data_IF_478741944702
#
_entry.id   IF_478741944702
#
_cell.length_a   1.000
_cell.length_b   1.000
_cell.length_c   1.000
_cell.angle_alpha   90.00
_cell.angle_beta   90.00
_cell.angle_gamma   90.00
#
_symmetry.space_group_name_H-M   'P 1'
#
loop_
_entity.id
_entity.type
_entity.pdbx_description
1 polymer ?
#
# COMPACT_ATOMS: atom_id res chain seq x y z
N UNK A 1 0.47 30.39 16.32
CA UNK A 1 1.38 31.57 17.12
C UNK A 1 1.13 31.76 18.82
N UNK A 2 2.40 31.75 19.20
CA UNK A 2 2.38 31.75 20.65
C UNK A 2 3.11 33.31 20.77
N UNK A 3 2.73 33.72 22.14
CA UNK A 3 3.54 34.39 22.73
C UNK A 3 4.87 34.02 23.25
N UNK A 4 6.14 34.64 23.41
CA UNK A 4 7.48 34.37 24.34
C UNK A 4 6.85 33.95 25.68
N UNK A 5 5.76 33.87 26.31
CA UNK A 5 5.36 33.82 27.50
C UNK A 5 4.29 31.84 27.53
N UNK A 6 4.36 31.71 26.02
CA UNK A 6 3.79 30.55 25.66
C UNK A 6 2.11 30.81 25.79
N UNK A 7 1.94 31.70 25.58
CA UNK A 7 0.22 31.69 25.30
C UNK A 7 -0.02 32.21 23.76
N UNK A 8 -1.20 31.58 24.16
CA UNK A 8 -1.45 31.22 22.02
C UNK A 8 -2.03 32.84 22.00
N UNK A 9 -1.50 33.34 20.89
CA UNK A 9 -2.18 34.29 19.98
C UNK A 9 -3.12 34.25 18.65
N UNK A 10 -2.24 33.12 18.14
CA UNK A 10 -3.28 32.57 16.88
C UNK A 10 -3.43 31.45 16.35
N UNK A 11 -4.78 30.50 16.55
CA UNK A 11 -4.80 29.45 15.92
C UNK A 11 -4.87 29.11 14.58
N UNK A 12 -4.98 28.49 14.07
CA UNK A 12 -5.41 28.17 12.63
C UNK A 12 -6.34 26.93 12.56
N UNK A 13 -6.95 26.52 11.80
CA UNK A 13 -8.20 25.53 11.85
C UNK A 13 -7.75 24.39 11.90
N UNK A 14 -6.78 23.93 11.75
CA UNK A 14 -6.30 22.57 11.77
C UNK A 14 -5.88 22.31 13.35
N UNK A 15 -5.49 23.58 14.12
CA UNK A 15 -5.24 22.83 15.34
C UNK A 15 -6.70 23.27 16.12
N UNK A 16 -7.70 24.06 16.04
CA UNK A 16 -8.75 23.80 16.52
C UNK A 16 -9.34 22.54 16.40
N UNK A 17 -9.26 21.58 15.10
CA UNK A 17 -9.51 20.37 14.81
C UNK A 17 -8.84 19.14 15.44
N UNK A 18 -7.70 19.49 15.72
CA UNK A 18 -6.57 18.71 16.09
C UNK A 18 -7.43 18.40 17.94
N UNK A 19 -7.30 19.79 18.53
CA UNK A 19 -7.46 19.77 20.04
C UNK A 19 -8.95 19.62 20.03
N UNK A 20 -9.90 19.85 19.17
CA UNK A 20 -11.67 20.09 19.33
C UNK A 20 -11.73 21.30 20.17
N UNK A 21 -11.08 22.40 20.38
CA UNK A 21 -11.24 23.18 21.13
C UNK A 21 -11.37 24.44 19.91
N UNK A 22 -12.32 25.35 20.24
CA UNK A 22 -12.60 26.65 18.97
C UNK A 22 -11.87 27.84 19.11
N UNK A 23 -10.96 28.78 18.68
CA UNK A 23 -9.95 29.66 18.19
C UNK A 23 -10.48 30.37 19.71
N UNK A 24 -11.23 30.71 20.15
CA UNK A 24 -11.62 31.77 21.05
C UNK A 24 -10.88 31.67 22.57
N UNK A 25 -11.38 30.10 22.36
CA UNK A 25 -10.99 29.16 23.64
C UNK A 25 -9.22 29.31 23.83
N UNK A 26 -9.01 28.87 23.04
CA UNK A 26 -7.33 28.77 22.58
C UNK A 26 -6.57 30.04 22.79
N UNK A 27 -7.18 31.12 21.77
CA UNK A 27 -6.42 32.62 22.29
C UNK A 27 -6.11 33.01 23.90
N UNK A 28 -5.19 33.56 23.95
CA UNK A 28 -4.87 33.81 25.44
C UNK A 28 -4.63 32.39 26.27
N UNK A 29 -4.98 31.34 26.18
CA UNK A 29 -4.53 30.03 26.74
C UNK A 29 -3.04 29.85 27.08
N UNK A 30 -2.40 29.41 27.77
CA UNK A 30 -0.73 28.95 27.89
C UNK A 30 -1.22 27.31 26.91
N UNK A 31 -0.03 27.49 26.16
CA UNK A 31 -0.06 26.44 24.80
C UNK A 31 0.38 25.32 25.57
N UNK A 32 1.21 25.55 26.71
CA UNK A 32 1.63 24.15 27.78
C UNK A 32 0.58 23.47 27.99
N UNK A 33 -0.28 23.65 28.27
CA UNK A 33 -1.92 23.02 28.86
C UNK A 33 -2.24 22.18 28.54
N UNK A 34 -1.67 22.15 26.56
CA UNK A 34 -2.26 21.44 25.45
C UNK A 34 -1.07 20.10 25.67
N UNK A 35 0.20 20.33 25.85
CA UNK A 35 1.10 19.35 25.37
C UNK A 35 1.44 18.35 27.05
N UNK A 36 1.86 17.16 26.72
CA UNK A 36 2.10 16.40 27.46
C UNK A 36 3.37 16.61 28.66
N UNK A 37 4.41 17.07 27.91
CA UNK A 37 5.63 18.07 28.32
C UNK A 37 6.18 19.35 28.45
N UNK A 38 5.60 19.93 29.53
CA UNK A 38 5.12 21.50 29.55
C UNK A 38 6.40 22.23 29.16
N UNK A 39 7.30 21.64 30.58
CA UNK A 39 8.83 21.49 30.45
C UNK A 39 9.67 21.55 29.43
N UNK A 40 9.53 20.67 28.07
CA UNK A 40 10.35 20.34 26.95
C UNK A 40 10.30 22.60 26.39
N UNK A 41 8.41 22.10 25.86
CA UNK A 41 7.97 23.38 25.27
C UNK A 41 8.87 24.78 26.34
N UNK A 42 8.74 25.11 27.20
CA UNK A 42 9.14 26.21 28.12
C UNK A 42 10.66 26.73 27.59
N UNK A 43 11.42 25.36 27.57
CA UNK A 43 12.22 25.38 27.67
C UNK A 43 13.17 25.94 25.66
N UNK A 44 12.00 25.73 24.80
CA UNK A 44 12.11 25.91 23.58
C UNK A 44 11.83 27.21 23.13
N UNK A 45 10.66 27.37 24.13
CA UNK A 45 10.21 29.36 24.14
C UNK A 45 11.36 29.63 24.24
N UNK A 46 12.71 29.69 25.43
CA UNK A 46 13.34 30.38 26.00
C UNK A 46 14.54 30.19 25.09
N UNK A 47 15.18 28.79 24.55
CA UNK A 47 16.17 28.81 24.01
C UNK A 47 16.01 29.90 22.54
N UNK A 48 14.63 29.33 21.79
CA UNK A 48 14.20 30.62 20.78
C UNK A 48 14.25 31.97 21.17
N UNK A 49 13.24 32.03 22.06
CA UNK A 49 14.23 33.94 22.22
C UNK A 49 15.33 34.37 22.90
N UNK A 50 16.53 33.40 23.03
CA UNK A 50 17.45 33.83 23.19
C UNK A 50 18.03 33.73 22.17
N UNK A 51 17.63 33.55 21.47
CA UNK A 51 18.69 32.94 19.74
C UNK A 51 19.56 32.15 19.61
N UNK A 52 19.78 31.15 21.06
CA UNK A 52 20.43 29.73 20.98
C UNK A 52 19.92 29.19 19.74
N UNK A 53 19.10 29.12 19.35
CA UNK A 53 18.74 27.91 18.17
C UNK A 53 17.61 28.91 16.91
N UNK A 54 17.59 28.28 16.00
CA UNK A 54 17.02 29.16 14.55
C UNK A 54 15.48 28.30 14.77
N UNK A 55 15.89 26.93 15.36
CA UNK A 55 14.32 26.33 15.12
C UNK A 55 14.78 24.97 16.56
N UNK A 56 14.10 25.05 17.79
CA UNK A 56 13.72 23.56 18.17
C UNK A 56 12.88 22.81 17.45
N UNK A 57 13.07 21.33 17.73
CA UNK A 57 12.21 20.47 17.03
C UNK A 57 12.28 19.02 18.28
N UNK A 58 10.99 18.56 18.77
CA UNK A 58 11.26 17.57 19.52
C UNK A 58 9.20 17.07 19.40
N UNK A 59 9.98 15.40 20.35
CA UNK A 59 8.39 14.94 19.88
C UNK A 59 7.62 14.98 21.26
N UNK A 60 6.59 15.24 21.40
CA UNK A 60 5.10 15.44 22.12
C UNK A 60 4.18 14.63 21.99
N UNK A 61 3.51 14.89 23.01
CA UNK A 61 1.63 14.56 22.69
C UNK A 61 0.56 15.16 23.19
N UNK A 62 -0.29 15.77 22.24
CA UNK A 62 -1.38 16.92 22.69
C UNK A 62 -2.32 16.03 23.50
N UNK A 63 -2.77 16.58 24.44
CA UNK A 63 -4.10 16.94 25.17
C UNK A 63 -5.09 17.24 25.08
N UNK A 64 -6.37 16.59 24.35
CA UNK A 64 -7.86 16.94 24.17
C UNK A 64 -8.28 17.45 25.40
N UNK A 65 -8.74 18.79 25.52
CA UNK A 65 -9.47 19.36 26.74
C UNK A 65 -10.66 18.31 26.70
N UNK A 66 -11.23 18.13 27.71
CA UNK A 66 -12.59 17.28 27.98
C UNK A 66 -12.61 16.09 27.49
N UNK A 67 -11.88 15.26 27.05
CA UNK A 67 -11.80 14.06 26.30
C UNK A 67 -11.33 13.01 27.10
N UNK A 68 -12.08 12.74 28.43
CA UNK A 68 -11.95 11.55 29.67
C UNK A 68 -12.04 9.85 28.74
N UNK A 69 -10.24 9.96 28.77
CA UNK A 69 -10.09 8.26 28.41
C UNK A 69 -9.96 8.42 26.59
N UNK A 70 -9.39 9.46 25.92
CA UNK A 70 -8.68 9.26 24.47
C UNK A 70 -7.48 9.39 24.91
N UNK A 71 -6.78 8.71 24.20
CA UNK A 71 -5.06 8.70 23.75
C UNK A 71 -4.40 9.93 23.69
N UNK A 72 -3.37 10.37 24.22
CA UNK A 72 -2.76 11.41 23.46
C UNK A 72 -2.23 11.59 22.03
N UNK A 73 -2.42 12.68 21.50
CA UNK A 73 -1.96 12.52 20.19
C UNK A 73 -0.77 12.62 19.53
N UNK A 74 0.17 12.07 19.25
CA UNK A 74 1.38 12.22 19.22
C UNK A 74 1.79 13.41 17.92
N UNK A 75 2.45 14.59 18.08
CA UNK A 75 3.09 15.01 17.43
C UNK A 75 4.48 15.63 17.44
N UNK A 76 5.12 16.20 16.21
CA UNK A 76 6.43 16.69 16.21
C UNK A 76 6.27 18.15 16.58
N UNK A 77 6.80 18.48 17.59
CA UNK A 77 6.70 20.23 17.76
C UNK A 77 8.03 21.15 17.09
N UNK A 78 7.88 21.93 16.36
CA UNK A 78 9.07 22.82 15.84
C UNK A 78 8.51 24.28 16.60
N UNK A 79 9.58 24.80 17.20
CA UNK A 79 9.60 26.01 17.57
C UNK A 79 10.03 26.79 16.53
N UNK A 80 9.97 28.02 16.20
CA UNK A 80 10.81 29.09 15.61
C UNK A 80 10.16 30.13 15.46
N UNK A 81 11.76 31.50 15.81
CA UNK A 81 11.20 33.01 15.74
C UNK A 81 9.72 33.62 14.51
N UNK A 82 9.58 34.30 14.97
CA UNK A 82 8.51 35.09 14.34
C UNK A 82 9.38 36.35 13.69
N UNK A 83 9.45 37.22 12.42
CA UNK A 83 10.00 38.18 12.18
C UNK A 83 8.79 39.39 13.29
N UNK A 84 8.14 38.74 13.84
CA UNK A 84 7.79 40.02 15.41
C UNK A 84 7.66 39.36 16.24
N UNK A 85 8.92 40.65 17.05
CA UNK A 85 9.61 40.53 18.33
C UNK A 85 8.04 40.41 19.24
N UNK A 86 8.89 39.14 20.44
CA UNK A 86 7.98 38.45 21.00
C UNK A 86 6.94 37.52 20.74
N UNK A 87 6.79 37.26 19.65
CA UNK A 87 6.24 35.95 18.80
C UNK A 87 6.67 35.13 18.31
N UNK A 88 6.55 33.84 18.34
CA UNK A 88 6.96 32.19 18.11
C UNK A 88 6.09 31.66 17.08
N UNK A 89 6.33 31.24 16.35
CA UNK A 89 5.83 29.98 15.34
C UNK A 89 5.47 28.50 16.28
N UNK A 90 4.71 28.08 16.18
CA UNK A 90 4.85 26.74 16.80
C UNK A 90 3.83 25.88 16.08
N UNK A 91 4.81 25.24 15.18
CA UNK A 91 4.02 24.35 14.05
C UNK A 91 4.14 22.51 14.69
N UNK A 92 2.77 22.15 14.80
CA UNK A 92 2.46 20.51 14.86
C UNK A 92 2.35 19.50 13.75
N UNK A 93 3.36 18.58 13.67
CA UNK A 93 3.30 18.08 12.52
C UNK A 93 2.70 16.42 13.57
N UNK A 94 1.67 15.35 13.01
CA UNK A 94 1.14 14.65 13.54
C UNK A 94 1.94 13.10 13.14
N UNK A 95 2.72 12.93 14.78
CA UNK A 95 3.94 11.77 13.98
C UNK A 95 2.81 10.17 12.70
N UNK A 96 1.89 10.04 13.35
CA UNK A 96 1.02 9.04 12.72
C UNK A 96 0.94 9.63 10.88
N UNK A 97 0.84 10.49 10.62
CA UNK A 97 0.69 11.16 9.11
C UNK A 97 2.09 11.14 8.58
N UNK A 98 3.06 11.04 9.19
CA UNK A 98 4.60 11.55 8.97
C UNK A 98 4.82 10.40 8.61
N UNK A 99 4.79 9.23 9.41
CA UNK A 99 4.91 7.40 9.17
C UNK A 99 4.11 7.01 8.34
N UNK A 100 3.31 7.35 8.18
CA UNK A 100 2.29 7.13 7.05
C UNK A 100 2.59 7.62 5.86
N UNK A 101 2.99 8.62 5.69
CA UNK A 101 3.59 9.61 4.59
C UNK A 101 4.61 9.13 4.07
N UNK A 102 5.88 8.46 5.13
CA UNK A 102 7.16 7.64 4.68
C UNK A 102 6.73 6.55 4.29
N UNK A 103 5.35 5.83 5.31
CA UNK A 103 5.49 4.39 4.48
C UNK A 103 4.78 4.21 2.71
N UNK A 104 4.09 5.04 2.51
CA UNK A 104 3.45 5.77 1.28
C UNK A 104 4.61 5.44 0.31
N UNK A 105 5.29 6.86 0.68
CA UNK A 105 7.02 7.02 -0.40
C UNK A 105 7.51 5.64 -0.72
N UNK A 106 7.87 5.01 0.79
CA UNK A 106 8.66 3.76 0.71
C UNK A 106 8.25 2.72 -0.44
N UNK A 107 6.69 2.30 -0.32
CA UNK A 107 5.95 1.85 -1.49
C UNK A 107 5.64 2.01 -2.77
N UNK A 108 5.80 3.30 -3.44
CA UNK A 108 5.74 4.06 -4.26
C UNK A 108 7.49 3.75 -4.73
N UNK A 109 8.03 4.41 -4.23
CA UNK A 109 9.89 3.67 -4.58
C UNK A 109 10.04 2.23 -4.68
N UNK A 110 9.21 1.77 -3.71
CA UNK A 110 9.54 0.07 -4.06
C UNK A 110 9.11 -0.42 -5.14
N UNK A 111 7.97 -0.03 -5.61
CA UNK A 111 6.70 -0.23 -6.64
C UNK A 111 7.72 -0.20 -8.01
N UNK A 112 8.24 1.59 -8.50
CA UNK A 112 9.16 1.60 -9.09
C UNK A 112 10.41 0.94 -9.64
N UNK A 113 11.00 0.70 -8.32
CA UNK A 113 12.45 -0.19 -8.28
C UNK A 113 12.40 -1.55 -8.69
N UNK A 114 11.03 -2.04 -8.11
CA UNK A 114 10.61 -3.69 -8.83
C UNK A 114 10.12 -3.81 -10.14
N UNK A 115 9.48 -2.64 -10.71
CA UNK A 115 9.31 -2.42 -12.11
C UNK A 115 10.59 -2.71 -13.03
N UNK A 116 11.51 -1.82 -12.57
CA UNK A 116 12.66 -1.73 -13.56
C UNK A 116 13.43 -3.21 -13.40
N UNK A 117 13.65 -3.48 -12.21
CA UNK A 117 14.13 -5.17 -11.96
C UNK A 117 13.36 -6.15 -12.82
N UNK A 118 12.43 -6.18 -12.59
CA UNK A 118 11.38 -7.42 -13.44
C UNK A 118 11.74 -7.25 -14.62
N UNK A 119 11.86 -5.72 -15.39
CA UNK A 119 12.23 -5.67 -16.86
C UNK A 119 13.49 -6.06 -17.21
N UNK A 120 14.28 -5.87 -16.47
CA UNK A 120 15.70 -6.28 -16.31
C UNK A 120 15.76 -7.78 -16.73
N UNK A 121 15.71 -8.25 -15.51
CA UNK A 121 16.07 -9.93 -15.65
C UNK A 121 15.15 -10.53 -15.93
N UNK A 122 13.68 -10.14 -16.89
CA UNK A 122 13.60 -11.04 -17.78
C UNK A 122 14.12 -10.76 -19.42
N UNK A 123 14.20 -9.89 -19.36
CA UNK A 123 15.74 -9.84 -20.85
C UNK A 123 16.48 -10.40 -20.43
N UNK A 124 17.59 -10.64 -19.60
CA UNK A 124 18.38 -11.89 -18.89
C UNK A 124 18.47 -13.48 -18.90
N UNK A 125 16.80 -13.22 -18.39
CA UNK A 125 16.47 -14.58 -18.60
C UNK A 125 15.94 -15.30 -20.19
N UNK A 126 15.17 -14.34 -20.87
CA UNK A 126 14.99 -15.05 -22.01
C UNK A 126 16.34 -15.08 -23.04
N UNK A 127 17.59 -14.70 -22.66
CA UNK A 127 18.65 -14.58 -23.62
C UNK A 127 19.43 -16.13 -23.72
N UNK A 128 19.58 -17.03 -21.57
CA UNK A 128 19.83 -17.91 -21.89
C UNK A 128 18.47 -18.96 -22.40
N UNK A 129 17.68 -18.59 -22.22
CA UNK A 129 16.55 -20.04 -22.30
C UNK A 129 16.09 -19.81 -23.69
N UNK A 130 16.39 -18.98 -24.93
CA UNK A 130 16.49 -18.65 -25.85
C UNK A 130 17.99 -19.59 -26.70
N UNK A 131 18.82 -20.08 -25.87
CA UNK A 131 20.34 -20.68 -26.37
C UNK A 131 19.79 -21.80 -26.19
N UNK A 132 19.90 -22.24 -24.96
CA UNK A 132 18.94 -23.55 -24.41
C UNK A 132 18.04 -24.15 -25.15
N UNK A 133 16.96 -23.52 -25.46
CA UNK A 133 15.85 -23.90 -26.18
C UNK A 133 16.67 -24.06 -28.52
N UNK A 134 17.89 -23.23 -28.43
CA UNK A 134 18.08 -23.34 -29.73
C UNK A 134 18.99 -24.40 -30.10
N UNK A 135 19.88 -24.61 -28.88
CA UNK A 135 20.69 -25.70 -28.47
C UNK A 135 19.87 -27.11 -29.08
N UNK A 136 18.60 -27.07 -27.82
CA UNK A 136 18.03 -28.65 -27.82
C UNK A 136 17.22 -28.75 -29.50
N UNK A 137 17.07 -28.27 -30.48
CA UNK A 137 16.43 -27.56 -31.32
C UNK A 137 17.57 -28.79 -32.64
N UNK A 138 18.59 -27.58 -32.37
CA UNK A 138 20.02 -28.40 -32.99
C UNK A 138 20.26 -29.95 -32.90
N UNK A 139 20.42 -30.09 -31.60
CA UNK A 139 20.19 -31.74 -31.28
C UNK A 139 19.46 -32.82 -31.32
N UNK A 140 17.83 -32.26 -31.85
CA UNK A 140 16.97 -33.10 -32.30
C UNK A 140 16.86 -33.12 -33.51
N UNK A 141 17.39 -32.47 -34.29
CA UNK A 141 18.01 -32.53 -36.12
C UNK A 141 18.70 -33.24 -36.40
N UNK A 142 19.65 -33.66 -35.51
CA UNK A 142 20.96 -34.72 -35.60
C UNK A 142 20.99 -36.19 -34.75
N UNK A 143 19.59 -36.19 -33.82
CA UNK A 143 19.60 -37.38 -33.16
C UNK A 143 18.80 -38.38 -33.68
N UNK A 144 19.11 -39.54 -34.15
CA UNK A 144 18.10 -40.79 -34.04
C UNK A 144 17.50 -41.44 -33.83
N UNK A 145 18.27 -41.60 -32.29
CA UNK A 145 17.12 -42.60 -31.03
C UNK A 145 16.04 -41.68 -30.64
N UNK A 146 14.82 -42.69 -30.58
CA UNK A 146 13.59 -42.25 -29.95
C UNK A 146 13.93 -41.85 -28.58
N UNK A 147 14.36 -42.39 -28.27
CA UNK A 147 14.78 -41.91 -26.50
C UNK A 147 15.46 -40.61 -26.34
N UNK A 148 16.64 -40.32 -26.94
CA UNK A 148 16.78 -39.28 -26.80
C UNK A 148 16.41 -37.88 -27.50
N UNK A 149 15.70 -38.27 -27.94
CA UNK A 149 14.56 -36.99 -28.88
C UNK A 149 13.65 -36.85 -28.03
N UNK A 150 12.58 -37.87 -27.07
CA UNK A 150 12.13 -37.56 -26.23
C UNK A 150 12.66 -36.61 -24.62
N UNK A 151 14.42 -36.54 -24.76
CA UNK A 151 14.63 -35.65 -24.18
C UNK A 151 15.05 -34.21 -24.56
N UNK A 152 15.37 -34.17 -25.55
CA UNK A 152 15.19 -33.14 -26.37
C UNK A 152 13.87 -32.25 -26.27
N UNK A 153 13.04 -33.09 -26.62
CA UNK A 153 11.38 -32.74 -26.67
C UNK A 153 10.90 -32.03 -25.10
N UNK A 154 11.38 -32.80 -23.84
CA UNK A 154 11.25 -32.37 -22.71
C UNK A 154 11.78 -31.04 -22.17
N UNK A 155 13.25 -30.35 -23.04
CA UNK A 155 14.08 -29.04 -22.59
C UNK A 155 13.60 -28.37 -23.42
N UNK A 156 12.68 -28.69 -24.48
CA UNK A 156 12.52 -27.28 -25.66
C UNK A 156 11.04 -27.15 -24.49
N UNK A 157 10.21 -27.91 -24.09
CA UNK A 157 8.62 -27.60 -23.77
C UNK A 157 8.97 -26.92 -22.21
N UNK A 158 10.10 -27.43 -21.60
CA UNK A 158 10.08 -26.62 -20.14
C UNK A 158 11.01 -25.19 -20.57
N UNK A 159 11.53 -25.14 -21.84
CA UNK A 159 12.30 -23.46 -22.00
C UNK A 159 11.19 -22.63 -22.62
N UNK A 160 10.19 -23.54 -23.17
CA UNK A 160 8.86 -22.29 -23.50
C UNK A 160 8.16 -22.07 -22.66
N UNK A 161 8.10 -22.89 -21.44
CA UNK A 161 7.04 -23.00 -20.40
C UNK A 161 7.76 -21.88 -19.68
N UNK A 162 9.04 -21.61 -19.49
CA UNK A 162 9.79 -20.82 -18.54
C UNK A 162 9.88 -19.32 -19.33
N UNK A 163 9.59 -19.10 -20.82
CA UNK A 163 9.58 -17.94 -21.78
C UNK A 163 8.20 -17.30 -21.14
N UNK A 164 7.04 -18.44 -21.58
CA UNK A 164 5.83 -18.01 -21.02
C UNK A 164 5.80 -17.49 -19.89
N UNK A 165 6.28 -18.19 -18.52
CA UNK A 165 6.68 -17.73 -17.49
C UNK A 165 6.65 -16.14 -17.25
N UNK A 166 8.19 -15.87 -18.19
CA UNK A 166 8.67 -14.31 -17.85
C UNK A 166 7.81 -13.89 -19.05
N UNK A 167 7.18 -13.72 -19.95
CA UNK A 167 6.31 -13.10 -20.79
C UNK A 167 5.32 -12.51 -19.94
N UNK A 168 4.37 -13.41 -19.12
CA UNK A 168 3.99 -12.92 -18.49
C UNK A 168 4.09 -11.90 -16.98
N UNK A 169 5.11 -12.05 -16.70
CA UNK A 169 5.80 -10.92 -15.90
C UNK A 169 5.67 -9.85 -16.48
N UNK A 170 6.36 -9.73 -17.91
CA UNK A 170 6.64 -8.25 -18.66
C UNK A 170 4.87 -8.20 -19.65
N UNK A 171 3.94 -8.68 -19.27
CA UNK A 171 2.85 -8.54 -19.77
C UNK A 171 2.22 -7.00 -19.37
N UNK A 172 2.16 -6.75 -18.13
CA UNK A 172 2.07 -5.75 -17.69
C UNK A 172 2.80 -4.21 -18.25
N UNK A 173 3.61 -4.95 -18.68
CA UNK A 173 4.59 -3.63 -19.41
C UNK A 173 4.39 -3.48 -20.84
N UNK A 174 4.31 -4.43 -21.65
CA UNK A 174 3.99 -4.52 -22.96
C UNK A 174 2.69 -4.43 -23.96
N UNK A 175 1.35 -4.16 -22.93
CA UNK A 175 0.37 -4.21 -23.58
C UNK A 175 0.21 -2.51 -23.93
N UNK A 176 -0.48 -1.91 -24.53
CA UNK A 176 -1.04 -0.49 -24.04
C UNK A 176 -1.92 -0.34 -23.49
N UNK A 177 -2.12 0.47 -22.31
CA UNK A 177 -3.41 0.90 -21.37
C UNK A 177 -4.31 0.84 -21.90
N UNK A 178 -5.55 0.15 -22.18
CA UNK A 178 -6.91 0.14 -23.25
C UNK A 178 -7.39 0.82 -21.80
N UNK A 179 -7.82 2.81 -21.27
CA UNK A 179 -8.18 3.33 -20.73
C UNK A 179 -9.13 3.43 -21.10
N UNK A 180 -10.44 2.78 -20.33
CA UNK A 180 -11.83 3.41 -20.53
C UNK A 180 -12.69 3.56 -18.98
N UNK A 181 -13.63 3.59 -19.43
CA UNK A 181 -14.46 3.65 -18.09
C UNK A 181 -15.13 2.51 -17.35
N UNK A 182 -14.25 2.36 -15.94
CA UNK A 182 -14.40 1.43 -15.03
C UNK A 182 -15.33 1.35 -13.83
N UNK A 183 -16.19 0.59 -13.75
CA UNK A 183 -17.00 0.07 -12.44
C UNK A 183 -16.24 -0.60 -11.86
N UNK A 184 -15.78 -0.31 -10.64
CA UNK A 184 -15.26 -1.31 -9.89
C UNK A 184 -15.97 -2.70 -9.35
N UNK A 185 -16.83 -2.30 -9.09
CA UNK A 185 -17.97 -3.54 -8.31
C UNK A 185 -18.14 -4.96 -9.44
N UNK A 186 -18.01 -4.37 -11.22
CA UNK A 186 -17.97 -5.17 -12.23
C UNK A 186 -16.68 -5.98 -11.65
N UNK A 187 -16.10 -5.29 -11.92
CA UNK A 187 -14.22 -5.91 -11.19
C UNK A 187 -14.66 -7.12 -9.87
N UNK A 188 -14.89 -6.75 -9.36
CA UNK A 188 -14.87 -7.32 -7.61
C UNK A 188 -16.25 -8.62 -8.74
N UNK A 189 -16.63 -8.45 -9.49
CA UNK A 189 -18.11 -9.46 -9.32
C UNK A 189 -17.30 -10.41 -10.40
N UNK A 190 -16.52 -10.49 -11.12
CA UNK A 190 -15.99 -10.73 -12.03
C UNK A 190 -14.61 -11.81 -11.59
N UNK A 191 -14.11 -11.09 -10.50
CA UNK A 191 -13.17 -11.96 -9.59
C UNK A 191 -14.03 -12.83 -8.98
N UNK A 192 -14.67 -12.60 -8.39
CA UNK A 192 -16.16 -13.46 -7.50
C UNK A 192 -15.98 -14.26 -8.28
N UNK A 193 -16.71 -14.46 -9.64
CA UNK A 193 -17.35 -15.38 -10.35
C UNK A 193 -16.37 -16.63 -10.54
N UNK A 194 -15.44 -16.06 -11.19
CA UNK A 194 -14.07 -17.05 -11.57
C UNK A 194 -13.70 -17.86 -10.06
N UNK A 195 -13.77 -17.35 -9.28
CA UNK A 195 -12.73 -17.81 -8.24
C UNK A 195 -13.53 -18.63 -7.57
N UNK A 196 -14.98 -18.06 -7.40
CA UNK A 196 -15.93 -19.24 -6.83
C UNK A 196 -16.23 -20.84 -8.21
N UNK A 197 -15.95 -20.23 -9.52
CA UNK A 197 -15.99 -21.00 -10.49
C UNK A 197 -14.72 -22.31 -10.42
N UNK A 198 -13.59 -21.96 -9.24
CA UNK A 198 -12.45 -22.66 -9.03
C UNK A 198 -12.46 -23.34 -8.12
N UNK A 199 -13.04 -22.24 -6.64
CA UNK A 199 -13.70 -23.26 -5.27
C UNK A 199 -14.57 -23.33 -5.45
N UNK A 200 -15.63 -24.41 -5.93
CA UNK A 200 -16.54 -24.19 -5.95
C UNK A 200 -17.36 -24.67 -4.26
N UNK A 201 -16.65 -25.34 -3.65
CA UNK A 201 -17.30 -25.16 -1.84
C UNK A 201 -16.30 -25.23 -0.85
N UNK A 202 -16.88 -24.60 -0.07
CA UNK A 202 -16.08 -24.67 1.43
C UNK A 202 -15.42 -22.87 1.22
N UNK A 203 -15.75 -22.10 0.13
CA UNK A 203 -15.28 -21.00 0.44
C UNK A 203 -16.42 -20.19 -0.26
N UNK A 204 -16.81 -18.71 1.26
CA UNK A 204 -17.59 -18.12 0.89
C UNK A 204 -16.48 -16.77 0.57
N UNK A 205 -17.54 -16.00 -0.64
CA UNK A 205 -16.84 -14.50 -0.67
C UNK A 205 -18.47 -13.27 -0.62
N UNK A 206 -17.97 -13.09 0.79
CA UNK A 206 -19.34 -11.57 1.03
C UNK A 206 -18.66 -9.93 -0.05
N UNK A 207 -19.74 -9.58 -0.14
CA UNK A 207 -19.86 -8.39 -0.35
C UNK A 207 -19.87 -7.30 -0.02
N UNK A 208 -19.58 -6.19 0.51
CA UNK A 208 -19.90 -4.98 0.85
C UNK A 208 -19.17 -3.81 0.53
N UNK A 209 -20.17 -3.31 -0.64
CA UNK A 209 -19.72 -2.39 -1.93
C UNK A 209 -21.05 -0.88 -1.48
N UNK A 210 -19.77 0.37 -1.83
CA UNK A 210 -20.26 1.85 -1.50
C UNK A 210 -20.91 2.10 -2.79
N UNK A 211 -22.52 1.98 -3.03
CA UNK A 211 -22.85 2.05 -4.47
C UNK A 211 -22.52 3.36 -4.85
N UNK A 212 -21.78 4.45 -4.00
CA UNK A 212 -21.46 5.90 -4.33
C UNK A 212 -20.13 6.15 -5.14
N UNK A 213 -19.03 5.07 -5.24
CA UNK A 213 -18.17 4.74 -5.50
C UNK A 213 -18.23 5.12 -7.54
N UNK A 214 -18.16 6.27 -7.78
CA UNK A 214 -18.14 6.72 -9.21
C UNK A 214 -17.37 5.84 -10.41
N UNK A 215 -17.91 5.61 -11.57
CA UNK A 215 -17.10 5.15 -12.91
C UNK A 215 -15.44 5.98 -12.62
N UNK A 216 -14.46 5.35 -12.83
CA UNK A 216 -13.36 6.59 -13.40
C UNK A 216 -12.30 5.57 -14.72
N UNK A 217 -11.56 6.43 -14.80
CA UNK A 217 -10.47 6.34 -15.90
C UNK A 217 -9.95 4.87 -15.38
N UNK A 218 -9.33 3.59 -16.38
CA UNK A 218 -8.73 2.48 -16.09
C UNK A 218 -8.73 1.87 -16.73
N UNK A 219 -7.91 0.59 -17.37
CA UNK A 219 -7.47 -1.02 -17.70
C UNK A 219 -8.52 -1.75 -16.67
N UNK A 220 -9.52 -1.80 -17.39
CA UNK A 220 -10.02 -3.28 -16.72
C UNK A 220 -9.61 -4.33 -15.90
N UNK A 221 -9.39 -4.49 -17.24
CA UNK A 221 -8.27 -6.05 -17.72
C UNK A 221 -7.01 -6.28 -16.40
N UNK A 222 -6.54 -5.10 -16.43
CA UNK A 222 -5.61 -5.12 -15.00
C UNK A 222 -5.86 -4.96 -13.86
N UNK A 223 -7.05 -4.46 -13.74
CA UNK A 223 -7.15 -4.34 -12.50
C UNK A 223 -8.09 -6.00 -11.90
N UNK A 224 -9.10 -6.48 -12.74
CA UNK A 224 -9.31 -7.38 -12.76
C UNK A 224 -8.56 -8.57 -12.17
N UNK A 225 -7.04 -8.61 -12.86
CA UNK A 225 -5.89 -8.96 -12.81
C UNK A 225 -5.23 -8.73 -11.17
N UNK A 226 -5.39 -7.56 -10.84
CA UNK A 226 -4.12 -7.38 -9.83
C UNK A 226 -5.15 -7.65 -8.57
N UNK A 227 -6.88 -7.34 -8.64
CA UNK A 227 -7.69 -7.66 -7.75
C UNK A 227 -7.81 -9.71 -7.64
N UNK A 228 -7.65 -10.12 -8.75
CA UNK A 228 -7.67 -11.92 -8.81
C UNK A 228 -6.46 -12.78 -8.21
N UNK A 229 -5.21 -11.77 -8.57
CA UNK A 229 -3.99 -11.92 -7.79
C UNK A 229 -4.01 -11.95 -6.13
N UNK A 230 -4.80 -11.03 -5.78
CA UNK A 230 -5.03 -10.62 -4.34
C UNK A 230 -5.63 -12.05 -3.61
N UNK A 231 -6.82 -11.77 -4.41
CA UNK A 231 -7.82 -13.05 -3.82
C UNK A 231 -7.59 -14.59 -3.70
N UNK A 232 -6.51 -14.66 -5.00
CA UNK A 232 -5.64 -16.21 -5.04
C UNK A 232 -5.01 -16.34 -3.88
N UNK A 233 -4.18 -15.28 -3.67
CA UNK A 233 -3.28 -15.42 -2.25
C UNK A 233 -3.77 -16.08 -0.95
N UNK A 234 -5.46 -14.85 -1.09
CA UNK A 234 -6.04 -15.52 0.03
C UNK A 234 -6.57 -16.84 -0.06
N UNK A 235 -7.38 -17.30 -1.27
CA UNK A 235 -7.78 -18.72 -1.50
C UNK A 235 -6.61 -19.72 -1.23
N UNK A 236 -5.32 -19.47 -1.36
CA UNK A 236 -4.17 -20.37 -1.10
C UNK A 236 -4.17 -20.46 0.54
N UNK A 237 -4.02 -19.05 1.48
CA UNK A 237 -3.58 -19.48 2.47
C UNK A 237 -4.75 -20.00 3.41
N UNK A 238 -5.85 -19.92 2.47
CA UNK A 238 -7.21 -20.46 3.55
C UNK A 238 -7.31 -22.07 2.93
N UNK A 239 -6.75 -22.53 2.31
CA UNK A 239 -6.69 -24.02 1.76
C UNK A 239 -7.20 -25.10 2.82
N UNK A 240 -6.71 -24.98 4.55
CA UNK A 240 -7.27 -25.98 5.72
C UNK A 240 -8.82 -25.71 5.53
N UNK A 241 -8.67 -24.16 6.01
CA UNK A 241 -10.24 -23.53 6.08
C UNK A 241 -11.40 -23.68 4.91
N UNK A 242 -11.13 -23.62 3.61
CA UNK A 242 -11.88 -24.50 2.66
C UNK A 242 -12.19 -25.80 2.69
N UNK A 243 -11.46 -26.80 2.82
CA UNK A 243 -11.68 -28.17 3.22
C UNK A 243 -12.53 -28.35 4.85
N UNK A 244 -12.78 -27.55 5.42
CA UNK A 244 -13.43 -27.36 7.23
C UNK A 244 -14.82 -26.42 6.53
N UNK A 245 -14.67 -25.75 5.54
CA UNK A 245 -16.05 -25.25 5.11
C UNK A 245 -16.18 -23.80 5.56
N UNK A 246 -15.45 -23.60 6.10
CA UNK A 246 -15.33 -21.89 7.49
C UNK A 246 -14.43 -20.76 6.36
N UNK A 247 -13.93 -21.28 5.42
CA UNK A 247 -12.86 -19.74 4.79
C UNK A 247 -13.74 -18.70 3.87
N UNK A 248 -13.51 -17.60 4.57
CA UNK A 248 -14.44 -16.25 4.31
C UNK A 248 -13.43 -15.27 3.84
N UNK A 249 -13.80 -14.65 2.48
CA UNK A 249 -13.05 -13.76 1.91
C UNK A 249 -13.97 -12.69 1.48
N UNK A 250 -13.50 -11.37 2.23
CA UNK A 250 -14.76 -10.19 2.48
C UNK A 250 -14.19 -9.22 0.98
N UNK A 251 -14.60 -8.71 0.33
CA UNK A 251 -14.71 -7.63 -1.04
C UNK A 251 -15.30 -6.42 -0.60
N UNK A 252 -14.72 -5.37 0.29
CA UNK A 252 -15.09 -4.33 0.66
C UNK A 252 -14.96 -2.73 -0.13
N UNK A 253 -15.71 -2.84 -0.47
CA UNK A 253 -15.57 -0.95 -1.37
C UNK A 253 -16.06 0.05 -0.79
N UNK A 254 -15.35 1.11 -0.91
CA UNK A 254 -15.59 2.73 0.03
C UNK A 254 -15.16 3.40 -0.74
N UNK A 255 -15.57 5.32 -0.55
CA UNK A 255 -15.41 6.20 -1.06
C UNK A 255 -13.85 7.06 0.35
N UNK A 256 -12.85 7.10 -0.13
CA UNK A 256 -12.69 7.82 1.07
C UNK A 256 -12.01 9.12 0.43
N UNK A 257 -11.73 10.29 1.52
CA UNK A 257 -11.97 12.07 1.19
C UNK A 257 -10.62 12.59 1.46
N UNK A 258 -10.22 13.18 0.84
CA UNK A 258 -9.18 13.96 1.17
C UNK A 258 -7.68 12.92 1.25
N UNK A 259 -7.87 11.91 0.46
CA UNK A 259 -6.64 11.48 0.92
C UNK A 259 -5.14 11.34 0.10
N UNK A 260 -3.89 11.50 1.00
CA UNK A 260 -2.67 12.04 0.48
C UNK A 260 -2.06 10.69 0.11
N UNK A 261 -1.41 10.57 -0.97
CA UNK A 261 -0.40 9.61 -1.20
C UNK A 261 0.29 9.82 -2.36
N UNK A 262 1.66 9.21 -2.75
CA UNK A 262 3.02 9.85 -3.56
C UNK A 262 2.86 11.04 -3.57
N UNK A 263 2.78 12.11 -2.61
CA UNK A 263 3.28 13.62 -2.60
C UNK A 263 2.23 14.12 -3.06
N UNK A 264 0.58 13.78 -3.28
CA UNK A 264 -0.30 14.17 -3.83
C UNK A 264 -1.63 14.04 -3.49
N UNK A 265 -2.48 14.93 -2.88
CA UNK A 265 -3.38 15.24 -2.46
C UNK A 265 -4.84 15.36 -3.33
N UNK A 266 -5.41 14.22 -2.67
CA UNK A 266 -6.54 13.47 -4.11
C UNK A 266 -8.15 13.53 -2.83
N UNK A 267 -9.14 14.48 -3.57
CA UNK A 267 -10.31 15.42 -3.40
C UNK A 267 -10.80 13.50 -2.78
N UNK A 268 -10.86 12.95 -3.58
CA UNK A 268 -12.00 11.29 -3.79
C UNK A 268 -10.81 10.38 -4.18
N UNK A 269 -10.80 9.19 -3.23
CA UNK A 269 -9.92 8.06 -3.42
C UNK A 269 -11.28 6.75 -3.57
N UNK A 270 -10.89 5.68 -4.28
CA UNK A 270 -11.40 4.34 -4.10
C UNK A 270 -10.74 3.77 -2.83
N UNK A 271 -10.99 3.06 -1.99
CA UNK A 271 -10.45 2.07 -1.24
C UNK A 271 -10.95 0.89 -1.54
N UNK A 272 -10.80 0.09 -1.70
CA UNK A 272 -11.00 -1.70 -1.85
C UNK A 272 -10.40 -2.44 -1.27
N UNK A 273 -10.84 -2.62 -0.33
CA UNK A 273 -10.61 -4.25 0.81
C UNK A 273 -10.66 -5.63 0.34
N UNK A 274 -9.79 -6.71 0.36
CA UNK A 274 -9.18 -8.01 0.16
C UNK A 274 -9.36 -8.15 1.40
N UNK A 275 -10.25 -8.78 2.43
CA UNK A 275 -10.13 -9.19 3.68
C UNK A 275 -10.29 -10.76 3.63
N UNK A 276 -9.54 -11.46 4.00
CA UNK A 276 -9.45 -12.92 4.58
C UNK A 276 -9.24 -13.46 5.85
N UNK A 277 -9.83 -14.43 6.41
CA UNK A 277 -9.60 -14.84 7.68
C UNK A 277 -9.05 -16.11 8.03
N UNK A 278 -7.24 -16.15 7.04
CA UNK A 278 -6.78 -16.96 7.38
C UNK A 278 -5.73 -16.55 8.40
N UNK A 279 -4.89 -17.74 8.34
CA UNK A 279 -3.39 -17.69 9.24
C UNK A 279 -2.72 -16.28 9.60
N UNK A 280 -2.74 -15.08 8.46
CA UNK A 280 -1.74 -14.46 8.56
C UNK A 280 -0.47 -14.31 7.87
N UNK A 281 0.11 -13.26 7.73
CA UNK A 281 1.42 -13.57 6.96
C UNK A 281 2.35 -13.56 7.77
N UNK A 282 3.13 -14.46 8.10
CA UNK A 282 4.50 -14.99 8.66
C UNK A 282 5.22 -13.25 8.97
N UNK A 283 5.31 -12.83 10.08
CA UNK A 283 6.97 -11.79 10.22
C UNK A 283 7.69 -11.65 9.11
N UNK A 284 8.57 -13.21 8.98
CA UNK A 284 9.81 -12.91 8.24
C UNK A 284 9.88 -12.43 6.85
N UNK A 285 8.69 -12.44 6.53
CA UNK A 285 8.46 -11.98 4.83
C UNK A 285 7.66 -11.02 4.68
N UNK A 286 6.60 -10.70 5.81
CA UNK A 286 5.92 -9.52 5.82
C UNK A 286 6.16 -7.99 5.38
N UNK A 287 7.42 -7.98 5.50
CA UNK A 287 8.00 -6.49 4.88
C UNK A 287 8.78 -6.94 2.85
N UNK A 288 7.98 -7.95 2.96
CA UNK A 288 8.94 -8.25 1.31
C UNK A 288 8.01 -9.06 0.62
N UNK A 289 6.56 -9.09 0.91
CA UNK A 289 5.57 -9.60 -0.21
C UNK A 289 5.54 -9.14 -1.12
N UNK A 290 5.45 -7.81 -1.29
CA UNK A 290 5.51 -7.38 -2.83
C UNK A 290 6.96 -7.40 -3.90
N UNK A 291 7.99 -7.80 -2.99
CA UNK A 291 8.93 -8.47 -3.76
C UNK A 291 9.09 -8.97 -4.71
N UNK A 292 9.84 -9.00 -5.76
CA UNK A 292 9.49 -10.42 -7.05
C UNK A 292 10.02 -11.42 -6.17
N UNK A 293 9.72 -12.55 -6.66
CA UNK A 293 9.84 -14.24 -5.91
C UNK A 293 9.76 -14.64 -5.04
N UNK A 294 9.61 -13.63 -3.86
CA UNK A 294 8.72 -13.87 -2.51
C UNK A 294 7.80 -14.33 -2.12
N UNK A 295 7.87 -15.91 -1.60
CA UNK A 295 6.54 -16.64 -1.88
C UNK A 295 6.87 -17.44 -0.30
N UNK A 296 5.86 -17.52 0.32
CA UNK A 296 5.66 -17.79 1.71
C UNK A 296 5.07 -19.60 1.90
N UNK A 297 4.72 -19.93 0.66
CA UNK A 297 4.51 -21.45 0.59
C UNK A 297 5.63 -21.85 -0.80
N UNK A 298 6.03 -23.43 -0.73
CA UNK A 298 6.45 -23.84 -1.72
C UNK A 298 5.65 -24.28 -2.70
N UNK A 299 6.48 -23.92 -4.50
CA UNK A 299 5.60 -23.80 -5.39
C UNK A 299 4.87 -22.46 -5.63
N UNK A 300 5.09 -21.71 -4.93
CA UNK A 300 4.15 -20.08 -5.12
C UNK A 300 5.91 -19.71 -6.42
N UNK A 301 5.13 -19.07 -7.08
CA UNK A 301 5.76 -18.07 -7.82
C UNK A 301 6.43 -16.95 -7.00
N UNK A 302 6.04 -16.38 -6.48
CA UNK A 302 6.15 -14.97 -5.66
C UNK A 302 5.82 -14.03 -6.69
N UNK A 303 4.88 -13.70 -7.82
CA UNK A 303 5.06 -12.95 -8.93
C UNK A 303 3.74 -12.35 -8.36
N UNK A 304 2.82 -13.17 -8.35
CA UNK A 304 1.16 -12.40 -8.09
C UNK A 304 0.80 -10.78 -7.52
N UNK A 305 1.88 -10.58 -6.28
CA UNK A 305 1.72 -9.54 -5.17
C UNK A 305 2.54 -8.51 -6.16
N UNK A 306 3.33 -8.87 -6.63
CA UNK A 306 4.27 -7.65 -7.42
C UNK A 306 4.12 -7.48 -8.84
N UNK A 307 2.63 -8.22 -9.30
CA UNK A 307 1.71 -8.25 -10.61
C UNK A 307 0.78 -6.77 -10.23
N UNK A 308 0.08 -7.64 -8.79
CA UNK A 308 -0.97 -6.08 -8.45
C UNK A 308 -0.55 -5.04 -8.10
N UNK A 309 0.69 -5.20 -7.26
CA UNK A 309 1.28 -3.87 -6.98
C UNK A 309 1.41 -2.65 -8.20
N UNK A 310 1.90 -3.41 -9.55
CA UNK A 310 2.48 -2.77 -10.52
C UNK A 310 1.14 -2.59 -11.23
N UNK A 311 0.53 -3.20 -11.69
CA UNK A 311 -1.17 -2.50 -11.86
C UNK A 311 -2.00 -2.00 -11.35
N UNK A 312 -2.35 -1.59 -9.87
CA UNK A 312 -2.73 -0.63 -9.23
C UNK A 312 -1.30 0.68 -9.48
N UNK A 313 -0.48 0.45 -9.39
CA UNK A 313 0.84 2.01 -9.95
C UNK A 313 0.19 2.43 -10.83
N UNK A 314 -0.17 1.55 -12.03
CA UNK A 314 0.03 1.71 -13.03
C UNK A 314 -1.66 2.71 -13.60
N UNK A 315 -2.45 2.37 -12.38
CA UNK A 315 -3.58 3.78 -11.75
C UNK A 315 -3.57 5.02 -11.06
N UNK A 316 -1.92 5.27 -10.73
CA UNK A 316 -1.90 5.70 -9.69
C UNK A 316 -2.06 5.73 -8.22
N UNK A 317 -2.05 4.42 -7.99
CA UNK A 317 -2.73 4.00 -7.09
C UNK A 317 -1.65 3.17 -6.37
N UNK A 318 -2.01 2.69 -4.88
CA UNK A 318 -1.18 2.19 -3.62
C UNK A 318 -2.25 1.05 -3.28
N UNK A 319 -0.70 -0.01 -3.01
CA UNK A 319 -1.84 -1.27 -1.93
C UNK A 319 -0.46 -1.45 -0.90
N UNK A 320 -1.54 -1.34 0.24
CA UNK A 320 -1.30 -1.40 1.71
C UNK A 320 -1.74 -2.81 1.85
N UNK A 321 -1.06 -3.39 3.01
CA UNK A 321 -1.60 -4.96 3.55
C UNK A 321 -0.96 -4.26 4.82
N UNK A 322 -2.08 -4.67 5.61
CA UNK A 322 -2.36 -5.32 7.75
C UNK A 322 -2.64 -6.74 7.75
N UNK A 323 -2.08 -7.61 8.63
CA UNK A 323 -2.08 -9.22 8.67
C UNK A 323 -1.59 -9.51 10.10
N UNK A 324 -2.84 -10.01 11.09
CA UNK A 324 -2.45 -10.53 12.15
C UNK A 324 -3.08 -12.08 12.05
N UNK A 325 -2.80 -13.00 12.71
CA UNK A 325 -3.18 -14.11 12.68
C UNK A 325 -4.58 -14.29 12.79
N UNK A 326 -5.60 -14.58 11.77
CA UNK A 326 -7.05 -14.63 11.85
C UNK A 326 -7.95 -13.88 10.87
N UNK A 327 -6.89 -12.39 10.16
CA UNK A 327 -7.21 -11.54 9.16
C UNK A 327 -5.81 -11.26 8.77
N UNK A 328 -6.36 -11.08 7.59
CA UNK A 328 -5.26 -10.30 6.45
C UNK A 328 -6.29 -9.87 5.49
N UNK A 329 -5.69 -8.34 5.59
CA UNK A 329 -6.30 -7.09 4.77
C UNK A 329 -5.44 -6.68 3.72
N UNK A 330 -5.21 -6.56 2.64
CA UNK A 330 -5.07 -5.94 1.36
C UNK A 330 -6.32 -4.83 0.75
N UNK A 331 -5.23 -3.77 1.13
CA UNK A 331 -6.24 -2.25 0.87
C UNK A 331 -5.50 -1.77 -0.28
N UNK A 332 -6.09 -1.72 -1.21
CA UNK A 332 -6.27 -1.02 -2.36
C UNK A 332 -6.81 0.66 -2.38
N UNK A 333 -6.13 1.18 -3.35
CA UNK A 333 -6.22 2.87 -2.57
C UNK A 333 -6.01 3.59 -4.24
N UNK A 334 -7.11 3.89 -5.21
CA UNK A 334 -7.05 4.41 -6.44
C UNK A 334 -7.57 5.48 -6.03
N UNK A 335 -6.68 6.75 -7.11
CA UNK A 335 -7.58 8.22 -7.20
C UNK A 335 -9.27 8.44 -8.37
N UNK A 336 -9.83 8.73 -7.77
CA UNK A 336 -10.90 8.81 -8.08
C UNK A 336 -10.79 10.24 -8.63
N UNK A 337 -12.28 10.86 -9.93
CA UNK A 337 -12.03 11.94 -10.56
C UNK A 337 -12.29 13.07 -10.02
#
# INVERSE_FOLDING_TARGET
MVHRTGNVIFANAQLEDALGSSRRTLVGASFANFLNDATSFVAALNGAGDHTFAALRYDDSLKRPGALGQDPFPVHVIVTLSDVVDEMIVELLPLEQQAKQDREDRLHAQAQANKELIRNLAHEIKNPLGGIRGAAQLLEMEIQSKELHEYTQVIIHESDRLQTLVDRLLAPHRKPHVVSEVNIHEVCERVRSVTLAEFPQGLKIKRQYDISIPEFRGDREQLIQAVLNIVHNACYALVDRIEDGDAEIILHTRVARQVTFGKQRYKLALELHVIDNGPGIPDAIKERIFYPLVSGREGGSGLGLTLAQTFVSQHNGLIECESVPGRTDFKILIPLP
#
